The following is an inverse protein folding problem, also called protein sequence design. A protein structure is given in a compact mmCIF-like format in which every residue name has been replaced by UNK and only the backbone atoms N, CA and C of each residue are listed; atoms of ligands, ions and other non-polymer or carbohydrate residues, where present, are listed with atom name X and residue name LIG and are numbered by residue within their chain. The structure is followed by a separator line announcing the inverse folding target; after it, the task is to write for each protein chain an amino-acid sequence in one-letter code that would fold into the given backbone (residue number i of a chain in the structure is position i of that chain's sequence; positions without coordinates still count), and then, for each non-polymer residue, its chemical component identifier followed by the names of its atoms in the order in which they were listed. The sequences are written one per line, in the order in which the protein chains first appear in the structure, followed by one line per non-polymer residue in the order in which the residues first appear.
data_IF_048810091538
#
_entry.id   IF_048810091538
#
_cell.length_a   1.000
_cell.length_b   1.000
_cell.length_c   1.000
_cell.angle_alpha   90.00
_cell.angle_beta   90.00
_cell.angle_gamma   90.00
#
_symmetry.space_group_name_H-M   'P 1'
#
loop_
_entity.id
_entity.type
_entity.pdbx_description
1 polymer ?
#
# COMPACT_ATOMS: atom_id res chain seq x y z
N UNK A 1 -0.54 16.56 14.36
CA UNK A 1 -0.10 17.18 15.51
C UNK A 1 -0.49 16.77 16.85
N UNK A 2 -1.89 15.77 16.70
CA UNK A 2 -2.23 15.17 17.89
C UNK A 2 -1.79 14.19 18.71
N UNK A 3 -0.11 14.15 18.21
CA UNK A 3 0.33 12.92 19.58
C UNK A 3 1.58 13.93 20.28
N UNK A 4 1.63 14.75 20.45
CA UNK A 4 2.46 15.53 21.08
C UNK A 4 1.81 16.03 22.04
N UNK A 5 2.68 15.30 23.66
CA UNK A 5 1.90 15.56 24.43
C UNK A 5 2.58 16.86 26.04
N UNK A 6 3.88 17.10 25.18
CA UNK A 6 4.57 18.32 25.56
C UNK A 6 5.87 18.54 24.68
N UNK A 7 6.01 20.01 25.07
CA UNK A 7 7.20 20.28 24.05
C UNK A 7 7.92 21.35 24.89
N UNK A 8 9.32 21.05 25.58
CA UNK A 8 10.50 21.83 26.52
C UNK A 8 11.49 21.96 25.55
N UNK A 9 11.77 23.31 25.84
CA UNK A 9 13.03 23.53 25.50
C UNK A 9 14.33 23.28 26.61
N UNK A 10 14.77 22.59 26.45
CA UNK A 10 16.16 22.19 27.22
C UNK A 10 17.20 23.04 26.00
N UNK A 11 17.77 23.81 27.49
CA UNK A 11 18.96 24.79 26.91
C UNK A 11 20.61 23.72 27.38
N UNK A 12 20.68 23.03 26.26
CA UNK A 12 21.76 22.11 26.41
C UNK A 12 22.16 22.13 24.82
N UNK A 13 23.57 22.62 24.47
CA UNK A 13 24.42 22.62 23.17
C UNK A 13 23.60 21.54 22.33
N UNK A 14 22.83 21.82 20.92
CA UNK A 14 22.39 21.10 20.11
C UNK A 14 23.18 20.01 19.90
N UNK A 15 22.65 18.49 20.30
CA UNK A 15 22.90 17.38 19.96
C UNK A 15 24.35 17.07 19.46
N UNK A 16 25.37 17.09 20.18
CA UNK A 16 26.38 16.31 19.79
C UNK A 16 26.74 14.69 18.92
N UNK A 17 25.38 14.59 18.79
CA UNK A 17 25.14 13.06 18.13
C UNK A 17 25.69 13.47 16.69
N UNK A 18 26.02 12.38 16.15
CA UNK A 18 26.12 12.44 14.49
C UNK A 18 24.80 12.07 14.35
N UNK A 19 24.15 12.72 13.96
CA UNK A 19 22.46 12.43 13.07
C UNK A 19 23.33 11.91 11.83
N UNK A 20 23.02 10.45 11.45
CA UNK A 20 23.70 9.51 10.77
C UNK A 20 23.58 10.47 8.86
N UNK A 21 24.91 10.60 8.53
CA UNK A 21 24.82 10.73 7.13
C UNK A 21 23.03 10.99 6.71
N UNK A 22 22.48 11.88 5.40
CA UNK A 22 21.34 11.68 4.87
C UNK A 22 21.39 10.38 4.45
N UNK A 23 22.07 9.93 3.80
CA UNK A 23 22.38 8.48 3.27
C UNK A 23 22.15 7.28 4.25
N UNK A 24 22.99 7.21 5.02
CA UNK A 24 22.32 6.75 6.24
C UNK A 24 20.78 6.49 6.81
N UNK A 25 20.32 7.95 7.00
CA UNK A 25 18.90 7.92 7.42
C UNK A 25 18.41 6.97 6.43
N UNK A 26 18.54 7.47 4.59
CA UNK A 26 18.04 6.50 3.72
C UNK A 26 18.05 5.38 3.24
N UNK A 27 19.10 4.78 3.68
CA UNK A 27 19.67 3.37 4.15
C UNK A 27 18.76 2.61 5.05
N UNK A 28 18.54 3.42 6.00
CA UNK A 28 17.67 2.89 7.19
C UNK A 28 16.54 3.02 6.83
N UNK A 29 15.94 3.94 6.53
CA UNK A 29 14.89 4.17 6.21
C UNK A 29 14.05 3.23 4.51
N UNK A 30 14.85 2.65 4.00
CA UNK A 30 14.67 1.70 2.97
C UNK A 30 15.25 0.26 3.45
N UNK A 31 15.54 -0.03 4.68
CA UNK A 31 16.40 -1.11 4.76
C UNK A 31 15.07 -1.72 5.29
N UNK A 32 13.97 -0.72 6.17
CA UNK A 32 12.67 -0.59 7.06
C UNK A 32 11.46 -1.08 6.28
N UNK A 33 11.39 -0.83 4.79
CA UNK A 33 10.21 -0.92 4.00
C UNK A 33 10.72 -2.16 3.01
N UNK A 34 10.56 -3.26 3.44
CA UNK A 34 9.95 -4.60 2.53
C UNK A 34 8.82 -4.05 1.37
N UNK A 35 9.49 -3.47 0.09
CA UNK A 35 8.58 -3.86 -0.98
C UNK A 35 8.11 -4.78 -1.43
N UNK A 36 6.59 -4.90 -2.08
CA UNK A 36 6.58 -6.08 -2.21
C UNK A 36 5.78 -5.60 -4.05
N UNK A 37 6.63 -6.58 -5.08
CA UNK A 37 5.69 -6.45 -5.97
C UNK A 37 4.17 -7.23 -5.88
N UNK A 38 3.71 -6.21 -7.01
CA UNK A 38 1.84 -7.16 -7.31
C UNK A 38 1.41 -6.62 -8.31
N UNK A 39 1.13 -7.54 -8.87
CA UNK A 39 0.87 -7.72 -10.49
C UNK A 39 -0.60 -7.46 -10.48
N UNK A 40 -1.35 -6.87 -11.21
CA UNK A 40 -3.27 -6.72 -11.06
C UNK A 40 -3.63 -7.20 -12.76
N UNK A 41 -4.48 -7.34 -12.54
CA UNK A 41 -5.04 -7.29 -14.17
C UNK A 41 -6.66 -6.88 -14.36
N UNK A 42 -6.66 -5.96 -14.68
CA UNK A 42 -8.12 -4.75 -14.22
C UNK A 42 -8.49 -4.46 -16.00
N UNK A 43 -10.16 -4.49 -15.83
CA UNK A 43 -10.21 -4.18 -17.00
C UNK A 43 -10.51 -2.48 -17.26
N UNK A 44 -10.23 -2.44 -18.38
CA UNK A 44 -10.10 -1.11 -19.18
C UNK A 44 -11.75 0.09 -18.96
N UNK A 45 -10.91 1.01 -18.40
CA UNK A 45 -12.18 1.91 -18.21
C UNK A 45 -11.71 3.01 -16.55
N UNK A 46 -13.03 3.23 -15.83
CA UNK A 46 -12.71 4.20 -14.69
C UNK A 46 -12.23 3.31 -14.02
N UNK A 47 -12.48 1.52 -13.30
CA UNK A 47 -11.45 1.00 -12.07
C UNK A 47 -10.26 1.47 -12.61
N UNK A 48 -9.45 1.15 -13.60
CA UNK A 48 -7.91 1.11 -14.00
C UNK A 48 -7.52 2.45 -13.72
N UNK A 49 -8.41 4.06 -14.61
CA UNK A 49 -7.34 5.05 -14.08
C UNK A 49 -7.68 5.68 -12.34
N UNK A 50 -8.87 4.84 -12.05
CA UNK A 50 -8.66 5.48 -10.54
C UNK A 50 -7.89 4.83 -9.71
N UNK A 51 -7.36 3.41 -10.39
CA UNK A 51 -5.92 2.59 -9.82
C UNK A 51 -4.87 3.33 -10.19
N UNK A 52 -4.73 3.82 -11.10
CA UNK A 52 -3.56 4.47 -11.67
C UNK A 52 -3.17 5.67 -11.16
N UNK A 53 -4.20 6.55 -11.13
CA UNK A 53 -4.33 7.77 -9.93
C UNK A 53 -3.98 7.74 -8.86
N UNK A 54 -4.70 6.27 -8.11
CA UNK A 54 -4.37 6.06 -6.67
C UNK A 54 -2.63 6.01 -6.61
N UNK A 55 -1.55 5.32 -7.33
CA UNK A 55 -0.81 4.32 -7.37
C UNK A 55 0.31 5.03 -8.33
N UNK A 56 0.39 6.62 -8.49
CA UNK A 56 1.30 7.32 -9.68
C UNK A 56 2.51 6.29 -9.33
N UNK A 57 2.73 6.39 -8.10
CA UNK A 57 4.32 6.63 -7.48
C UNK A 57 4.52 4.69 -7.26
N UNK A 58 3.65 4.43 -7.16
CA UNK A 58 3.80 2.69 -6.97
C UNK A 58 3.99 1.83 -8.33
N UNK A 59 3.71 2.33 -9.42
CA UNK A 59 3.76 2.14 -11.16
C UNK A 59 5.12 1.89 -11.65
N UNK A 60 4.85 0.59 -12.21
CA UNK A 60 6.70 -0.27 -12.76
C UNK A 60 6.48 -0.52 -13.86
N UNK A 61 4.88 -0.86 -14.54
CA UNK A 61 5.09 -1.50 -15.56
C UNK A 61 2.93 -1.38 -16.08
N UNK A 62 3.05 -1.80 -17.36
CA UNK A 62 2.09 -1.79 -17.99
C UNK A 62 1.63 -2.32 -19.29
N UNK A 63 1.25 -3.39 -18.55
CA UNK A 63 0.88 -4.28 -20.54
C UNK A 63 -0.41 -4.44 -21.16
N UNK A 64 -0.77 -4.18 -22.36
CA UNK A 64 -1.98 -3.90 -22.45
C UNK A 64 -2.47 -5.72 -23.44
N UNK A 65 -3.54 -6.56 -22.77
CA UNK A 65 -3.81 -7.53 -23.17
C UNK A 65 -5.40 -7.41 -23.51
N UNK A 66 -5.43 -6.93 -24.56
CA UNK A 66 -6.85 -6.46 -25.30
C UNK A 66 -8.08 -6.01 -24.11
N UNK A 67 -8.97 -6.62 -23.73
CA UNK A 67 -9.96 -5.78 -23.12
C UNK A 67 -9.51 -5.17 -21.61
N UNK A 68 -7.80 -5.97 -21.36
CA UNK A 68 -7.74 -5.39 -19.69
C UNK A 68 -5.94 -4.92 -19.69
N UNK A 69 -6.13 -4.66 -18.71
CA UNK A 69 -4.59 -4.03 -18.62
C UNK A 69 -4.19 -4.94 -17.73
N UNK A 70 -2.55 -5.22 -17.34
CA UNK A 70 -1.99 -5.97 -16.94
C UNK A 70 -0.71 -5.14 -16.31
N UNK A 71 -1.05 -4.50 -14.86
CA UNK A 71 -0.42 -3.47 -13.86
C UNK A 71 0.51 -4.08 -12.95
N UNK A 72 2.21 -3.81 -12.65
CA UNK A 72 2.86 -4.27 -11.83
C UNK A 72 2.86 -2.97 -11.26
N UNK A 73 2.57 -2.75 -9.83
CA UNK A 73 2.60 -1.69 -9.03
C UNK A 73 3.86 -2.57 -7.45
N UNK A 74 4.83 -1.29 -6.94
CA UNK A 74 5.14 -1.85 -5.94
C UNK A 74 4.16 -1.35 -4.42
N UNK A 75 3.98 -1.91 -3.37
CA UNK A 75 3.79 -1.46 -1.92
C UNK A 75 4.54 -1.34 -0.94
N UNK A 76 4.85 -0.99 -0.02
CA UNK A 76 5.08 -1.72 1.38
C UNK A 76 4.25 -2.29 2.35
N UNK A 77 3.26 -2.17 1.86
CA UNK A 77 2.19 -3.01 2.44
C UNK A 77 0.63 -3.66 1.73
N UNK A 78 0.74 -4.75 1.81
CA UNK A 78 -0.16 -5.76 1.27
C UNK A 78 -1.65 -5.28 2.04
N UNK A 79 -1.59 -5.05 3.26
CA UNK A 79 -2.71 -4.84 3.95
C UNK A 79 -3.19 -3.77 3.57
N UNK A 80 -2.42 -2.99 3.14
CA UNK A 80 -3.60 -1.09 3.39
C UNK A 80 -3.86 -1.53 1.36
N UNK A 81 -3.33 -2.30 0.43
CA UNK A 81 -3.32 -2.47 -0.91
C UNK A 81 -4.72 -3.42 -0.27
N UNK A 82 -4.74 -4.10 0.01
CA UNK A 82 -6.05 -5.52 0.06
C UNK A 82 -7.38 -4.63 0.62
N UNK A 83 -7.15 -3.21 1.45
CA UNK A 83 -8.44 -3.05 1.90
C UNK A 83 -9.03 -1.81 0.58
N UNK A 84 -7.82 -1.18 0.33
CA UNK A 84 -8.31 -0.32 -0.67
C UNK A 84 -8.44 -1.35 -2.72
N UNK A 85 -7.99 -2.54 -2.33
CA UNK A 85 -9.08 -3.52 -3.81
C UNK A 85 -10.31 -3.87 -3.22
N UNK A 86 -10.19 -3.87 -2.12
CA UNK A 86 -11.66 -4.23 -2.05
C UNK A 86 -13.20 -3.03 -2.23
N UNK A 87 -12.22 -1.88 -2.11
CA UNK A 87 -13.56 -0.45 -2.57
C UNK A 87 -13.70 -0.96 -4.19
N UNK A 88 -12.88 -1.32 -4.70
CA UNK A 88 -13.52 -0.87 -6.18
C UNK A 88 -14.02 -2.31 -6.36
N UNK A 89 -14.61 -3.27 -6.26
CA UNK A 89 -15.81 -3.82 -6.36
C UNK A 89 -15.25 -5.15 -7.40
N UNK A 90 -15.83 -5.37 -8.33
CA UNK A 90 -15.10 -6.56 -9.25
C UNK A 90 -14.50 -5.32 -10.68
N UNK A 91 -13.64 -6.60 -11.24
CA UNK A 91 -13.47 -6.01 -12.62
C UNK A 91 -11.52 -6.04 -12.09
N UNK A 92 -11.57 -6.40 -10.85
CA UNK A 92 -9.80 -6.54 -10.86
C UNK A 92 -9.69 -7.94 -10.45
N UNK A 93 -8.78 -8.51 -11.26
CA UNK A 93 -8.39 -9.63 -10.91
C UNK A 93 -6.79 -9.60 -9.97
N UNK A 94 -6.17 -10.36 -9.37
CA UNK A 94 -4.75 -10.21 -8.23
C UNK A 94 -4.26 -10.95 -9.11
N UNK A 95 -3.10 -11.13 -9.97
CA UNK A 95 -2.22 -12.06 -10.42
C UNK A 95 -1.37 -12.65 -9.64
N UNK A 96 -0.54 -12.23 -8.92
CA UNK A 96 0.18 -11.68 -8.08
C UNK A 96 0.92 -10.89 -6.88
N UNK A 97 1.01 -11.31 -5.64
CA UNK A 97 0.98 -12.20 -4.95
C UNK A 97 -0.04 -12.74 -4.18
N UNK A 98 0.21 -14.46 -4.62
CA UNK A 98 -1.01 -15.26 -3.67
C UNK A 98 -1.57 -14.74 -1.94
N UNK A 99 -0.44 -14.55 -1.64
CA UNK A 99 -0.16 -13.57 -0.15
C UNK A 99 -1.37 -12.62 -0.43
N UNK A 100 -1.45 -11.56 -1.18
CA UNK A 100 -2.54 -10.52 -1.56
C UNK A 100 -4.11 -10.99 -1.23
N UNK A 101 -3.83 -12.07 -2.28
CA UNK A 101 -5.68 -13.06 -2.37
C UNK A 101 -6.03 -13.31 -1.02
N UNK A 102 -5.16 -14.09 -0.37
CA UNK A 102 -4.99 -14.50 1.24
C UNK A 102 -6.09 -13.89 2.24
N UNK A 103 -5.08 -12.30 2.18
CA UNK A 103 -5.70 -10.89 2.88
C UNK A 103 -6.85 -10.68 2.93
N UNK A 104 -7.08 -10.74 1.34
CA UNK A 104 -8.43 -9.90 0.96
C UNK A 104 -9.60 -10.91 1.25
N UNK A 105 -9.36 -12.37 1.40
CA UNK A 105 -9.91 -13.43 1.47
C UNK A 105 -10.28 -13.33 2.85
N UNK A 106 -9.24 -12.71 3.86
CA UNK A 106 -9.72 -12.70 5.32
C UNK A 106 -10.51 -11.57 5.89
N UNK A 107 -10.12 -10.36 5.14
CA UNK A 107 -10.65 -9.40 5.33
C UNK A 107 -12.30 -9.69 4.56
N UNK A 108 -12.62 -9.95 3.88
CA UNK A 108 -13.59 -10.34 3.46
C UNK A 108 -14.87 -10.71 3.91
N UNK A 109 -14.03 -11.96 4.73
CA UNK A 109 -14.76 -12.85 6.07
C UNK A 109 -15.14 -12.33 7.23
N UNK A 110 -14.10 -11.51 7.51
CA UNK A 110 -14.67 -10.57 9.17
C UNK A 110 -15.34 -10.06 8.54
N UNK A 111 -15.19 -9.32 7.39
CA UNK A 111 -16.95 -8.19 6.77
C UNK A 111 -18.09 -9.23 7.03
N UNK A 112 -18.07 -9.98 6.30
CA UNK A 112 -19.49 -11.16 6.23
C UNK A 112 -19.98 -11.37 8.01
N UNK A 113 -18.88 -11.95 8.42
CA UNK A 113 -19.26 -12.38 9.69
C UNK A 113 -19.70 -11.47 10.45
N UNK A 114 -19.04 -9.81 10.56
CA UNK A 114 -20.00 -8.83 10.80
C UNK A 114 -21.15 -8.46 10.93
N UNK A 115 -21.42 -8.72 9.42
CA UNK A 115 -22.42 -8.23 8.35
C UNK A 115 -23.56 -9.42 9.06
N UNK A 116 -23.21 -10.58 9.35
CA UNK A 116 -24.33 -11.67 9.63
C UNK A 116 -24.50 -11.52 11.62
N UNK A 117 -23.64 -11.01 12.15
CA UNK A 117 -23.97 -10.48 13.36
C UNK A 117 -24.96 -9.23 13.85
N UNK A 118 -24.82 -8.25 13.06
CA UNK A 118 -26.29 -7.18 12.88
C UNK A 118 -27.65 -7.53 12.14
N UNK A 119 -27.79 -8.95 11.58
CA UNK A 119 -29.12 -9.46 11.41
C UNK A 119 -29.86 -10.00 12.30
#
# INVERSE_FOLDING_TARGET
MDRIKNISLEEKEACEKPHGTLEQILQQMLSYKQLHRVILRVEKGEIYNAIKSRYVLGFLEEIDIGSKKEITLQTDSLEILAKQLIEYQSGIEIVNPDRLKCIIRKYLAQITEHCFNLI
#
